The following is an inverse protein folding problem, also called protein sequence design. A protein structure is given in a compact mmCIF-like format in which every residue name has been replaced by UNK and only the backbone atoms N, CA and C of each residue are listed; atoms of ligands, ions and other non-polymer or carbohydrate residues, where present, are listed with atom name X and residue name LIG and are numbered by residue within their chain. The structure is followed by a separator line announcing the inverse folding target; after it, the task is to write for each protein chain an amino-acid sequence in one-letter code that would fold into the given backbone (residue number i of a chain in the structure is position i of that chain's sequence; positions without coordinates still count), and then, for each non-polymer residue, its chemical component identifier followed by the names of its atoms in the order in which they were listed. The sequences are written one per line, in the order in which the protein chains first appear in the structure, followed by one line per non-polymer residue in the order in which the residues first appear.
data_IF_120457207030
#
_entry.id   IF_120457207030
#
_cell.length_a   1.000
_cell.length_b   1.000
_cell.length_c   1.000
_cell.angle_alpha   90.00
_cell.angle_beta   90.00
_cell.angle_gamma   90.00
#
_symmetry.space_group_name_H-M   'P 1'
#
loop_
_entity.id
_entity.type
_entity.pdbx_description
1 polymer ?
#
# COMPACT_ATOMS: atom_id res chain seq x y z
N UNK A 1 -36.96 -3.16 -5.98
CA UNK A 1 -36.08 -2.38 -5.12
C UNK A 1 -34.91 -3.24 -5.01
N UNK A 2 -33.86 -3.23 -5.05
CA UNK A 2 -32.37 -4.16 -4.88
C UNK A 2 -32.26 -3.95 -3.28
N UNK A 3 -32.41 -4.79 -2.26
CA UNK A 3 -32.29 -4.64 -0.91
C UNK A 3 -30.44 -5.03 -0.95
N UNK A 4 -30.15 -3.55 -0.64
CA UNK A 4 -28.65 -3.66 -0.07
C UNK A 4 -28.04 -4.34 0.75
N UNK A 5 -27.95 -5.18 1.10
CA UNK A 5 -27.97 -5.74 2.64
C UNK A 5 -27.68 -4.89 3.36
N UNK A 6 -27.75 -4.76 4.53
CA UNK A 6 -26.82 -3.96 5.55
C UNK A 6 -25.97 -4.50 5.86
N UNK A 7 -25.14 -5.56 5.70
CA UNK A 7 -23.93 -5.94 5.81
C UNK A 7 -22.83 -5.49 5.25
N UNK A 8 -22.83 -4.70 4.32
CA UNK A 8 -21.48 -4.03 3.25
C UNK A 8 -21.13 -2.97 4.23
N UNK A 9 -22.18 -2.23 4.70
CA UNK A 9 -21.32 -0.79 5.15
C UNK A 9 -21.09 -0.76 7.06
N UNK A 10 -21.05 -1.87 7.47
CA UNK A 10 -20.54 -2.79 8.84
C UNK A 10 -18.90 -3.25 9.09
N UNK A 11 -18.67 -3.39 7.84
CA UNK A 11 -16.83 -4.48 7.75
C UNK A 11 -15.93 -3.49 7.85
N UNK A 12 -16.18 -2.09 7.73
CA UNK A 12 -15.32 -1.22 7.56
C UNK A 12 -14.50 -0.71 8.95
N UNK A 13 -13.18 -0.66 9.48
CA UNK A 13 -12.73 -0.36 10.54
C UNK A 13 -12.96 1.08 10.53
N UNK A 14 -13.37 1.62 11.83
CA UNK A 14 -13.86 3.08 12.42
C UNK A 14 -12.97 3.71 13.13
N UNK A 15 -13.01 4.40 13.84
CA UNK A 15 -12.15 5.04 14.85
C UNK A 15 -12.85 6.10 15.73
N UNK A 16 -13.10 5.77 16.92
CA UNK A 16 -14.18 6.49 18.05
C UNK A 16 -13.37 7.59 18.44
N UNK A 17 -14.45 8.00 19.00
CA UNK A 17 -13.86 9.84 20.08
C UNK A 17 -12.60 9.47 20.59
N UNK A 18 -12.28 8.22 21.20
CA UNK A 18 -11.25 7.99 22.58
C UNK A 18 -10.08 7.07 21.14
N UNK A 19 -9.86 7.70 20.33
CA UNK A 19 -8.88 6.90 19.33
C UNK A 19 -9.10 5.27 19.09
N UNK A 20 -9.86 4.46 19.80
CA UNK A 20 -10.02 2.80 19.68
C UNK A 20 -10.71 2.68 18.38
N UNK A 21 -9.99 1.28 17.93
CA UNK A 21 -10.40 0.77 16.40
C UNK A 21 -11.67 -0.06 16.94
N UNK A 22 -12.72 0.67 16.11
CA UNK A 22 -14.09 0.15 16.34
C UNK A 22 -14.76 -0.81 14.54
N UNK A 23 -14.73 -2.17 15.07
CA UNK A 23 -15.48 -2.66 13.81
C UNK A 23 -16.78 -3.60 14.06
N UNK A 24 -18.05 -3.12 13.41
CA UNK A 24 -19.33 -3.91 13.84
C UNK A 24 -19.77 -3.16 14.83
N UNK A 25 -19.23 -2.35 15.16
CA UNK A 25 -20.09 -1.51 16.77
C UNK A 25 -18.79 -1.83 17.78
N UNK A 26 -18.26 -3.04 17.55
CA UNK A 26 -17.48 -3.48 19.05
C UNK A 26 -15.77 -2.93 18.56
N UNK A 27 -15.11 -2.69 20.07
CA UNK A 27 -13.94 -2.77 19.67
C UNK A 27 -12.93 -3.85 18.84
N UNK A 28 -12.26 -3.39 18.07
CA UNK A 28 -11.17 -4.04 16.94
C UNK A 28 -10.40 -3.91 17.40
N UNK A 29 -9.62 -5.88 17.84
CA UNK A 29 -8.25 -6.07 17.90
C UNK A 29 -7.88 -7.15 17.05
N UNK A 30 -7.02 -7.19 16.65
CA UNK A 30 -6.19 -7.97 15.43
C UNK A 30 -4.81 -8.67 15.91
N UNK A 31 -4.48 -9.90 15.27
CA UNK A 31 -3.21 -10.34 14.75
C UNK A 31 -3.25 -9.79 13.28
N UNK A 32 -1.73 -9.51 13.45
CA UNK A 32 -1.48 -9.26 11.52
C UNK A 32 -0.40 -9.85 11.45
N UNK A 33 0.07 -9.42 10.06
CA UNK A 33 1.43 -9.59 9.48
C UNK A 33 1.48 -8.45 8.42
N UNK A 34 3.26 -9.04 8.34
CA UNK A 34 3.31 -7.68 7.15
C UNK A 34 3.48 -8.74 6.06
N UNK A 35 2.64 -8.18 4.72
CA UNK A 35 2.43 -8.78 3.53
C UNK A 35 2.57 -7.73 2.42
N UNK A 36 3.61 -6.88 2.72
CA UNK A 36 3.82 -5.42 1.89
C UNK A 36 4.26 -6.14 0.01
N UNK A 37 4.17 -7.32 -0.25
CA UNK A 37 3.82 -7.80 -1.42
C UNK A 37 3.14 -8.19 -2.39
N UNK A 38 1.93 -8.25 -1.24
CA UNK A 38 0.33 -8.46 -1.59
C UNK A 38 -0.20 -8.14 -3.29
N UNK A 39 -0.06 -6.71 -3.40
CA UNK A 39 -0.32 -5.94 -4.63
C UNK A 39 -0.24 -6.21 -5.79
N UNK A 40 1.32 -6.90 -5.66
CA UNK A 40 2.15 -7.59 -7.04
C UNK A 40 1.96 -8.92 -6.85
N UNK A 41 1.75 -9.86 -5.72
CA UNK A 41 1.14 -11.59 -5.63
C UNK A 41 -0.07 -11.28 -6.66
N UNK A 42 -0.70 -10.30 -6.40
CA UNK A 42 -2.41 -10.37 -6.95
C UNK A 42 -2.44 -9.68 -8.02
N UNK A 43 -1.67 -9.17 -8.52
CA UNK A 43 -1.46 -8.98 -9.89
C UNK A 43 -1.48 -10.05 -10.75
N UNK A 44 -2.19 -9.59 -12.79
CA UNK A 44 -1.59 -10.57 -13.47
C UNK A 44 -0.49 -10.35 -14.46
N UNK A 45 0.59 -9.48 -13.65
CA UNK A 45 1.64 -9.17 -14.65
C UNK A 45 2.67 -9.91 -14.08
N UNK A 46 4.20 -9.40 -14.11
CA UNK A 46 5.15 -9.50 -13.70
C UNK A 46 5.09 -9.69 -12.10
N UNK A 47 5.59 -11.08 -11.13
CA UNK A 47 5.54 -11.11 -9.93
C UNK A 47 4.07 -11.59 -9.41
N UNK A 48 3.23 -11.20 -9.97
CA UNK A 48 1.85 -11.98 -9.88
C UNK A 48 2.05 -12.94 -10.07
N UNK A 49 1.09 -14.23 -9.31
CA UNK A 49 0.78 -15.69 -8.81
C UNK A 49 -0.86 -15.79 -7.76
N UNK A 50 -2.08 -15.47 -8.30
CA UNK A 50 -3.18 -15.43 -7.51
C UNK A 50 -3.53 -16.76 -6.92
N UNK A 51 -2.74 -17.97 -7.32
CA UNK A 51 -3.27 -19.09 -6.78
C UNK A 51 -2.39 -19.45 -5.56
N UNK A 52 -0.92 -18.66 -5.30
CA UNK A 52 -0.06 -18.80 -4.08
C UNK A 52 -0.52 -17.84 -3.19
N UNK A 53 -1.47 -16.54 -3.77
CA UNK A 53 -2.51 -15.54 -2.78
C UNK A 53 -3.61 -16.46 -2.19
N UNK A 54 -4.15 -17.30 -2.64
CA UNK A 54 -5.24 -17.98 -2.22
C UNK A 54 -4.74 -19.12 -0.98
N UNK A 55 -3.81 -19.39 -1.44
CA UNK A 55 -3.35 -20.41 -0.32
C UNK A 55 -2.32 -19.62 0.79
N UNK A 56 -2.05 -18.57 0.16
CA UNK A 56 -1.77 -17.67 1.52
C UNK A 56 -2.49 -17.29 2.51
N UNK A 57 -3.83 -16.43 1.83
CA UNK A 57 -4.42 -15.93 2.57
C UNK A 57 -5.39 -16.80 3.27
N UNK A 58 -5.70 -18.08 2.91
CA UNK A 58 -6.36 -19.14 3.19
C UNK A 58 -5.82 -19.61 4.71
N UNK A 59 -4.48 -20.19 4.36
CA UNK A 59 -3.77 -20.45 5.74
C UNK A 59 -3.25 -19.20 6.75
N UNK A 60 -2.81 -18.08 6.25
CA UNK A 60 -3.04 -16.83 7.19
C UNK A 60 -4.49 -16.97 8.19
N UNK A 61 -5.65 -17.16 7.06
CA UNK A 61 -6.91 -16.81 8.45
C UNK A 61 -7.25 -17.95 9.50
N UNK A 62 -6.99 -19.50 8.55
CA UNK A 62 -6.44 -20.88 9.25
C UNK A 62 -5.89 -20.61 10.53
N UNK A 63 -5.05 -19.76 10.70
CA UNK A 63 -3.99 -19.57 12.11
C UNK A 63 -4.56 -18.07 12.96
N UNK A 64 -5.10 -17.64 12.35
CA UNK A 64 -5.80 -16.63 13.22
C UNK A 64 -5.50 -15.52 12.56
N UNK A 65 -4.46 -15.20 11.76
CA UNK A 65 -4.37 -13.52 11.38
C UNK A 65 -5.30 -13.13 10.15
N UNK A 66 -5.79 -12.06 10.60
CA UNK A 66 -6.78 -11.56 10.09
C UNK A 66 -6.56 -10.09 9.49
N UNK A 67 -5.18 -9.53 9.70
CA UNK A 67 -4.85 -8.89 9.18
C UNK A 67 -3.38 -8.26 8.21
N UNK A 68 -3.36 -7.65 7.31
CA UNK A 68 -2.33 -7.79 6.76
C UNK A 68 -1.53 -6.08 6.33
N UNK A 69 -0.76 -6.16 6.65
CA UNK A 69 0.26 -4.55 6.28
C UNK A 69 0.52 -4.81 4.46
N UNK A 70 -0.02 -3.99 3.94
CA UNK A 70 0.49 -4.19 2.39
C UNK A 70 0.97 -2.69 2.05
N UNK A 71 2.02 -2.60 1.25
CA UNK A 71 2.85 -1.75 0.60
C UNK A 71 1.72 -1.17 -0.77
N UNK A 72 1.42 -0.02 -0.35
CA UNK A 72 0.79 1.02 -1.38
C UNK A 72 1.67 2.37 -2.12
N UNK A 73 2.73 1.91 -2.40
CA UNK A 73 3.54 2.56 -2.75
C UNK A 73 4.95 2.71 -3.24
N UNK A 74 5.34 1.72 -4.03
CA UNK A 74 6.47 1.56 -4.87
C UNK A 74 6.35 2.78 -5.99
N UNK A 75 7.34 3.88 -5.77
CA UNK A 75 7.58 4.75 -6.38
C UNK A 75 8.63 4.53 -6.76
N UNK A 76 9.04 5.40 -8.15
CA UNK A 76 9.93 5.04 -9.44
C UNK A 76 10.09 3.53 -9.85
N UNK A 77 10.45 3.61 -11.00
CA UNK A 77 11.43 2.44 -11.74
C UNK A 77 12.72 2.43 -10.70
N UNK A 78 13.42 1.31 -10.45
CA UNK A 78 14.99 1.62 -10.21
C UNK A 78 15.28 -0.07 -9.84
N UNK A 79 15.86 0.11 -11.30
CA UNK A 79 16.61 -1.11 -11.15
C UNK A 79 18.22 -1.54 -10.93
N UNK A 80 18.68 -1.14 -9.57
CA UNK A 80 19.11 -1.61 -8.78
C UNK A 80 19.04 -2.75 -8.33
N UNK A 81 19.97 -3.38 -8.18
CA UNK A 81 19.61 -4.54 -6.98
C UNK A 81 18.99 -4.45 -5.67
N UNK A 82 17.47 -5.08 -5.32
CA UNK A 82 17.11 -4.93 -3.80
C UNK A 82 16.25 -3.89 -3.79
N UNK A 83 15.80 -3.71 -4.95
CA UNK A 83 14.44 -2.65 -4.97
C UNK A 83 13.82 -3.61 -6.08
N UNK A 84 12.30 -3.27 -5.00
CA UNK A 84 11.10 -3.51 -5.89
C UNK A 84 10.12 -3.61 -6.74
N UNK A 85 10.16 -4.32 -7.94
CA UNK A 85 9.41 -4.12 -9.01
C UNK A 85 8.77 -4.79 -9.44
N UNK A 86 7.57 -4.86 -10.17
CA UNK A 86 7.30 -3.24 -11.03
C UNK A 86 6.96 -1.99 -9.76
N UNK A 87 7.26 -1.00 -10.30
CA UNK A 87 6.94 0.21 -9.48
C UNK A 87 5.15 0.53 -9.93
N UNK A 88 4.40 0.67 -8.31
CA UNK A 88 3.45 1.26 -8.84
C UNK A 88 3.01 2.86 -9.40
N UNK A 89 3.78 3.63 -8.61
CA UNK A 89 3.82 5.19 -9.45
C UNK A 89 5.10 5.05 -9.80
N UNK A 90 5.04 5.29 -11.68
CA UNK A 90 6.34 5.06 -12.59
C UNK A 90 6.99 6.83 -12.48
N UNK A 91 6.12 7.38 -12.12
CA UNK A 91 6.35 8.86 -12.55
C UNK A 91 5.20 9.38 -11.87
N UNK A 92 5.65 10.58 -10.80
CA UNK A 92 4.21 11.06 -10.57
C UNK A 92 3.10 11.74 -11.19
N UNK A 93 2.03 10.85 -11.07
CA UNK A 93 1.30 10.43 -10.88
C UNK A 93 0.84 9.46 -11.69
N UNK A 94 1.88 8.82 -12.29
CA UNK A 94 1.41 7.92 -13.78
C UNK A 94 1.75 6.83 -13.31
N UNK A 95 0.59 5.74 -12.88
CA UNK A 95 0.37 4.53 -12.45
C UNK A 95 0.43 3.55 -12.78
N UNK A 96 1.17 2.84 -12.54
CA UNK A 96 0.94 1.36 -12.79
C UNK A 96 -0.54 0.30 -12.93
N UNK A 97 -1.67 0.48 -13.90
CA UNK A 97 -2.55 -0.06 -13.73
C UNK A 97 -2.87 -1.69 -13.31
N UNK A 98 -1.87 -2.47 -13.82
CA UNK A 98 -1.76 -4.18 -13.58
C UNK A 98 -1.40 -4.01 -11.59
N UNK A 99 -0.71 -3.32 -11.56
CA UNK A 99 -0.36 -3.66 -10.11
C UNK A 99 -1.88 -3.02 -9.10
N UNK A 100 -2.39 -1.58 -9.77
CA UNK A 100 -3.44 -1.25 -9.40
C UNK A 100 -4.55 -2.11 -9.06
N UNK A 101 -4.74 -2.90 -10.43
CA UNK A 101 -5.72 -4.01 -10.66
C UNK A 101 -5.57 -4.84 -9.49
N UNK A 102 -4.57 -5.70 -9.24
CA UNK A 102 -3.78 -6.15 -8.47
C UNK A 102 -4.21 -5.96 -6.85
N UNK A 103 -4.15 -4.74 -6.40
CA UNK A 103 -4.59 -4.31 -5.03
C UNK A 103 -5.84 -4.18 -5.14
N UNK A 104 -6.88 -4.12 -6.08
CA UNK A 104 -8.38 -4.33 -5.88
C UNK A 104 -8.20 -5.67 -5.57
N UNK A 105 -8.13 -6.51 -6.45
CA UNK A 105 -8.08 -7.82 -6.27
C UNK A 105 -7.73 -8.08 -4.99
N UNK A 106 -6.62 -8.52 -4.31
CA UNK A 106 -6.11 -8.42 -3.01
C UNK A 106 -7.50 -7.88 -1.97
N UNK A 107 -7.71 -7.03 -1.51
CA UNK A 107 -8.27 -6.32 -0.72
C UNK A 107 -9.82 -6.85 -1.19
N UNK A 108 -10.42 -7.22 -2.45
CA UNK A 108 -11.54 -7.66 -2.43
C UNK A 108 -11.54 -9.22 -1.79
N UNK A 109 -10.34 -9.62 -1.64
CA UNK A 109 -10.10 -11.26 -1.50
C UNK A 109 -10.00 -11.55 -0.24
N UNK A 110 -9.47 -10.47 0.62
CA UNK A 110 -9.48 -10.44 2.26
C UNK A 110 -11.06 -9.88 2.52
N UNK A 111 -11.55 -9.25 2.19
CA UNK A 111 -12.75 -9.22 2.25
C UNK A 111 -13.86 -10.53 2.16
N UNK A 112 -13.79 -11.28 1.06
CA UNK A 112 -14.26 -12.28 0.94
C UNK A 112 -14.12 -13.47 1.94
N UNK A 113 -12.65 -13.32 2.81
CA UNK A 113 -12.49 -14.00 4.20
C UNK A 113 -12.33 -13.56 5.36
N UNK A 114 -13.51 -12.24 5.21
CA UNK A 114 -13.51 -11.40 6.97
C UNK A 114 -11.99 -10.65 7.63
N UNK A 115 -11.23 -10.81 6.54
CA UNK A 115 -9.97 -10.25 6.79
C UNK A 115 -9.24 -8.28 6.47
N UNK A 116 -8.89 -7.79 6.96
CA UNK A 116 -8.68 -6.23 6.93
C UNK A 116 -7.20 -6.23 6.46
N UNK A 117 -7.14 -4.99 5.82
CA UNK A 117 -5.64 -4.46 5.49
C UNK A 117 -5.34 -3.05 6.28
N UNK A 118 -3.57 -2.92 6.95
CA UNK A 118 -3.53 -1.41 6.88
C UNK A 118 -2.67 -1.61 5.37
N UNK A 119 -3.02 -0.38 4.20
CA UNK A 119 -2.38 -0.18 3.54
C UNK A 119 -1.29 1.14 3.63
N UNK A 120 -0.26 0.71 3.73
CA UNK A 120 0.96 2.26 4.52
C UNK A 120 1.52 2.55 2.76
N UNK A 121 1.42 3.87 2.66
CA UNK A 121 1.31 4.75 1.51
C UNK A 121 2.66 5.40 0.89
N UNK A 122 3.92 4.57 1.95
CA UNK A 122 4.97 5.50 1.51
C UNK A 122 6.11 4.16 2.44
N UNK A 123 7.22 5.03 2.56
CA UNK A 123 8.41 4.37 3.08
C UNK A 123 9.55 5.18 2.87
N UNK A 124 10.13 5.38 4.04
CA UNK A 124 11.66 6.08 4.48
C UNK A 124 12.69 5.40 4.04
N UNK A 125 12.56 3.82 3.42
CA UNK A 125 13.39 3.30 3.16
C UNK A 125 13.80 2.96 1.18
N UNK A 126 14.99 3.06 0.99
CA UNK A 126 15.23 3.28 -0.51
C UNK A 126 14.80 2.41 -1.18
N UNK A 127 14.76 0.98 -0.96
CA UNK A 127 13.99 -0.34 -1.47
C UNK A 127 12.11 -0.06 -2.02
N UNK A 128 12.01 0.78 -1.78
CA UNK A 128 10.56 1.20 -2.66
C UNK A 128 10.64 2.66 -3.00
N UNK A 129 11.24 3.05 -2.79
CA UNK A 129 11.62 4.63 -3.61
C UNK A 129 11.16 5.43 -2.33
N UNK A 130 9.72 5.64 -1.85
CA UNK A 130 9.49 6.53 -0.85
C UNK A 130 9.59 7.71 -1.36
N UNK A 131 10.26 8.47 -0.16
CA UNK A 131 10.58 9.81 0.49
C UNK A 131 12.01 10.19 -0.62
N UNK A 132 12.51 9.65 -0.19
CA UNK A 132 13.30 9.59 -1.73
C UNK A 132 13.08 9.92 -3.35
N UNK A 133 12.61 9.46 -3.75
CA UNK A 133 11.93 9.38 -4.87
C UNK A 133 11.12 10.45 -4.90
N UNK A 134 10.21 11.39 -4.31
CA UNK A 134 9.54 12.33 -3.95
C UNK A 134 9.96 13.06 -3.90
N UNK A 135 11.49 13.35 -3.23
CA UNK A 135 12.44 14.71 -3.61
C UNK A 135 13.08 14.69 -4.60
N UNK A 136 13.32 13.22 -5.39
CA UNK A 136 13.94 13.36 -6.91
C UNK A 136 13.28 14.31 -7.91
N UNK A 137 11.67 13.81 -7.53
CA UNK A 137 10.72 14.30 -8.46
C UNK A 137 10.38 15.79 -8.02
N UNK A 138 10.75 16.26 -6.95
CA UNK A 138 10.88 17.69 -6.75
C UNK A 138 12.11 18.37 -6.83
N UNK A 139 12.73 18.24 -7.36
CA UNK A 139 14.46 18.57 -8.08
C UNK A 139 15.22 18.67 -6.83
N UNK A 140 15.07 17.76 -6.05
CA UNK A 140 16.49 17.52 -5.03
C UNK A 140 17.34 16.82 -5.67
N UNK A 141 17.62 16.43 -6.76
CA UNK A 141 18.65 15.72 -7.73
C UNK A 141 18.49 13.79 -7.23
N UNK A 142 19.30 13.42 -7.63
CA UNK A 142 19.81 11.94 -7.68
C UNK A 142 19.88 11.86 -6.19
N UNK A 143 19.02 10.52 -5.40
CA UNK A 143 19.09 9.85 -4.18
C UNK A 143 20.28 9.27 -3.94
N UNK A 144 20.89 9.50 -3.02
CA UNK A 144 21.94 8.57 -2.71
C UNK A 144 21.72 7.16 -2.38
N UNK A 145 22.78 6.38 -3.06
CA UNK A 145 22.71 4.64 -3.13
C UNK A 145 23.18 4.49 -1.60
N UNK A 146 22.66 3.54 -0.51
CA UNK A 146 22.66 3.26 0.38
C UNK A 146 24.17 2.28 0.44
N UNK A 147 24.16 1.56 -0.62
CA UNK A 147 25.13 0.02 -1.01
C UNK A 147 26.37 0.78 -1.59
N UNK A 148 26.21 1.88 -1.84
CA UNK A 148 27.40 3.12 -2.25
C UNK A 148 27.89 3.89 -2.07
N UNK A 149 26.82 4.89 -1.56
CA UNK A 149 27.49 5.97 -0.78
C UNK A 149 27.12 6.27 0.89
N UNK A 150 26.42 4.78 1.43
CA UNK A 150 26.04 4.82 2.68
C UNK A 150 24.91 5.07 3.07
N UNK A 151 24.97 4.56 4.37
CA UNK A 151 23.40 5.44 5.15
C UNK A 151 23.71 6.27 5.43
N UNK A 152 24.75 7.09 6.20
CA UNK A 152 24.48 8.43 6.55
C UNK A 152 23.97 9.44 5.52
N UNK A 153 24.67 8.80 4.41
CA UNK A 153 24.32 9.87 2.86
C UNK A 153 23.16 9.82 2.60
N UNK A 154 22.48 8.82 2.54
CA UNK A 154 20.85 8.79 2.58
C UNK A 154 19.77 9.55 3.11
N UNK A 155 20.40 9.43 5.20
CA UNK A 155 19.62 9.72 5.82
C UNK A 155 19.63 11.01 5.81
N UNK A 156 20.93 12.27 5.62
CA UNK A 156 20.62 13.27 5.24
C UNK A 156 20.07 14.01 3.98
N UNK A 157 20.07 12.74 3.07
CA UNK A 157 19.21 13.13 1.42
C UNK A 157 17.29 13.12 2.19
N UNK A 158 17.29 12.02 2.86
CA UNK A 158 16.03 11.64 3.00
C UNK A 158 15.38 12.79 4.21
N UNK A 159 16.03 13.37 5.06
CA UNK A 159 15.15 13.83 5.92
C UNK A 159 14.56 15.49 5.58
N UNK A 160 15.40 15.68 4.54
CA UNK A 160 14.90 17.10 3.23
C UNK A 160 13.44 16.93 3.05
N UNK A 161 12.71 15.65 3.21
CA UNK A 161 11.73 15.52 3.06
C UNK A 161 10.17 16.32 3.74
N UNK A 162 10.92 16.35 5.13
CA UNK A 162 9.96 17.11 6.26
C UNK A 162 10.02 18.49 6.08
N UNK A 163 11.10 19.07 5.23
CA UNK A 163 11.10 20.62 5.23
C UNK A 163 10.65 20.55 3.40
N UNK A 164 10.87 19.55 2.47
CA UNK A 164 10.10 20.06 1.19
C UNK A 164 8.40 20.30 1.30
N UNK A 165 8.02 21.36 1.21
CA UNK A 165 6.59 21.64 0.55
C UNK A 165 6.36 20.71 -1.00
N UNK A 166 7.18 21.00 -1.34
CA UNK A 166 6.99 20.68 -2.85
C UNK A 166 7.13 18.81 -3.16
N UNK A 167 7.60 18.68 -2.26
CA UNK A 167 7.68 16.53 -1.99
C UNK A 167 6.75 16.15 -1.59
N UNK A 168 6.02 16.87 -0.47
CA UNK A 168 4.81 16.88 0.48
C UNK A 168 3.58 16.93 -0.36
N UNK A 169 3.60 18.00 -1.27
CA UNK A 169 2.25 18.07 -2.41
C UNK A 169 2.17 16.43 -3.28
N UNK A 170 3.16 16.63 -3.83
CA UNK A 170 3.29 15.07 -4.79
C UNK A 170 3.08 13.99 -3.88
N UNK A 171 3.26 13.59 -2.53
CA UNK A 171 2.99 12.73 -1.62
C UNK A 171 1.46 12.61 -1.31
N UNK A 172 1.05 13.90 -0.93
CA UNK A 172 -0.78 13.81 -0.90
C UNK A 172 -1.54 13.83 -2.06
N UNK A 173 -0.47 14.10 -3.25
CA UNK A 173 -1.73 13.51 -4.38
C UNK A 173 -1.66 12.13 -4.76
N UNK A 174 -0.47 11.52 -4.15
CA UNK A 174 -0.83 10.04 -4.36
C UNK A 174 -1.89 9.27 -3.12
N UNK A 175 -1.56 9.73 -1.69
CA UNK A 175 -2.39 10.10 -0.62
C UNK A 175 -3.80 10.14 -1.38
N UNK A 176 -4.22 11.33 -1.96
CA UNK A 176 -5.42 11.34 -2.50
C UNK A 176 -6.10 10.53 -3.37
N UNK A 177 -5.26 10.32 -4.27
CA UNK A 177 -5.28 9.09 -5.92
C UNK A 177 -5.63 7.99 -4.80
N UNK A 178 -5.11 7.33 -3.89
CA UNK A 178 -5.24 5.90 -3.12
C UNK A 178 -7.18 6.20 -2.43
N UNK A 179 -6.90 6.97 -1.74
CA UNK A 179 -8.08 7.16 -0.64
C UNK A 179 -9.46 6.95 -1.64
N UNK A 180 -9.38 7.61 -2.77
CA UNK A 180 -10.85 8.39 -3.84
C UNK A 180 -10.75 6.83 -4.82
N UNK A 181 -10.00 5.60 -4.36
CA UNK A 181 -10.13 4.77 -6.18
C UNK A 181 -11.13 4.05 -5.12
N UNK A 182 -12.15 3.85 -6.28
CA UNK A 182 -13.30 2.64 -6.50
C UNK A 182 -12.71 1.34 -6.61
N UNK A 183 -12.87 0.00 -5.70
CA UNK A 183 -12.61 -1.19 -6.13
C UNK A 183 -13.07 -1.61 -7.30
N UNK A 184 -12.17 -1.99 -8.21
CA UNK A 184 -12.83 -2.52 -10.06
C UNK A 184 -13.61 -4.26 -9.07
N UNK A 185 -13.17 -4.83 -8.90
CA UNK A 185 -14.09 -5.96 -8.45
C UNK A 185 -15.35 -6.04 -7.59
N UNK A 186 -15.41 -5.18 -6.58
CA UNK A 186 -16.16 -4.51 -5.01
C UNK A 186 -17.57 -3.86 -5.73
N UNK A 187 -16.98 -2.51 -6.32
CA UNK A 187 -17.42 -1.06 -6.44
C UNK A 187 -17.62 -0.47 -5.04
N UNK A 188 -16.57 -0.79 -3.65
CA UNK A 188 -16.07 -0.16 -2.87
C UNK A 188 -15.19 1.03 -3.05
N UNK A 189 -15.12 1.96 -1.96
CA UNK A 189 -14.15 2.75 -2.05
C UNK A 189 -13.23 2.44 -1.24
N UNK A 190 -12.26 3.01 -1.23
CA UNK A 190 -11.05 2.59 -0.28
C UNK A 190 -11.16 3.50 0.99
#
# INVERSE_FOLDING_TARGET
GACTSKTDRQSFIKVDANGQFIRNGKPYYFIGTNFWYGAILASEGEGGDRERLHKELDFMKSIGIDNLRVLVGVDGENPIRNRILPALQKEPGIYNDTILSGLDYLTNELRRRDMTAVLFLNNSWDWSGGYSMYLKWAGYGEPPVPEIDGWPAYMEYVKKFQQSDSAKVLFRKHVDFIVQRTNRYNQLRY
#
